data_IF_674539823506
#
_entry.id   IF_674539823506
#
_cell.length_a   1.000
_cell.length_b   1.000
_cell.length_c   1.000
_cell.angle_alpha   90.00
_cell.angle_beta   90.00
_cell.angle_gamma   90.00
#
_symmetry.space_group_name_H-M   'P 1'
#
loop_
_entity.id
_entity.type
_entity.pdbx_description
1 polymer ?
#
# COMPACT_ATOMS: atom_id res chain seq x y z
N UNK A 1 -16.38 -15.57 -8.11
CA UNK A 1 -15.20 -15.18 -7.31
C UNK A 1 -15.81 -14.34 -6.23
N UNK A 2 -16.02 -15.00 -4.39
CA UNK A 2 -15.81 -14.24 -3.50
C UNK A 2 -15.01 -12.87 -3.49
N UNK A 3 -15.74 -12.23 -3.36
CA UNK A 3 -14.96 -10.35 -3.15
C UNK A 3 -14.89 -9.82 -2.17
N UNK A 4 -15.80 -11.17 -1.32
CA UNK A 4 -15.25 -10.35 0.13
C UNK A 4 -14.01 -10.72 1.05
N UNK A 5 -13.51 -12.20 0.45
CA UNK A 5 -12.20 -12.84 1.22
C UNK A 5 -11.36 -11.81 0.93
N UNK A 6 -10.56 -11.89 2.41
CA UNK A 6 -9.26 -11.28 2.53
C UNK A 6 -8.23 -11.24 0.96
N UNK A 7 -7.54 -10.83 0.81
CA UNK A 7 -6.69 -10.58 0.32
C UNK A 7 -5.58 -9.99 0.24
N UNK A 8 -4.28 -10.26 0.13
CA UNK A 8 -3.22 -9.38 -0.31
C UNK A 8 -2.88 -9.05 -1.38
N UNK A 9 -2.38 -7.56 -1.37
CA UNK A 9 -1.44 -6.85 -2.28
C UNK A 9 -0.31 -7.39 -2.73
N UNK A 10 0.13 -8.15 -4.05
CA UNK A 10 0.97 -8.87 -4.51
C UNK A 10 1.93 -7.71 -5.80
N UNK A 11 1.57 -7.33 -6.59
CA UNK A 11 1.99 -6.84 -7.79
C UNK A 11 1.10 -6.20 -8.69
N UNK A 12 1.39 -5.23 -9.38
CA UNK A 12 0.65 -4.74 -10.78
C UNK A 12 -0.60 -4.13 -10.38
N UNK A 13 -1.18 -4.31 -9.06
CA UNK A 13 -2.55 -3.56 -9.16
C UNK A 13 -2.48 -2.43 -9.18
N UNK A 14 -3.04 -1.96 -9.76
CA UNK A 14 -3.44 0.00 -10.26
C UNK A 14 -3.62 0.66 -8.77
N UNK A 15 -3.18 1.24 -8.10
CA UNK A 15 -3.12 2.63 -7.81
C UNK A 15 -4.22 3.54 -7.74
N UNK A 16 -5.33 4.30 -7.18
CA UNK A 16 -6.09 5.21 -7.41
C UNK A 16 -6.02 6.15 -6.20
N UNK A 17 -6.31 6.93 -6.48
CA UNK A 17 -6.78 8.69 -5.63
C UNK A 17 -7.86 8.99 -6.27
N UNK A 18 -9.07 9.50 -5.69
CA UNK A 18 -9.95 10.49 -6.34
C UNK A 18 -10.73 9.58 -7.56
N UNK A 19 -10.96 8.37 -7.25
CA UNK A 19 -11.37 7.75 -8.07
C UNK A 19 -11.04 7.34 -9.86
N UNK A 20 -9.71 8.00 -9.77
CA UNK A 20 -8.71 7.92 -11.00
C UNK A 20 -7.45 6.85 -10.57
N UNK A 21 -6.90 6.08 -11.38
CA UNK A 21 -5.71 5.24 -11.64
C UNK A 21 -4.53 6.29 -11.63
N UNK A 22 -3.65 6.05 -10.43
CA UNK A 22 -2.30 7.24 -10.88
C UNK A 22 -1.34 6.62 -10.36
N UNK A 23 -1.16 5.15 -10.41
CA UNK A 23 -0.13 4.40 -10.86
C UNK A 23 -0.33 3.15 -10.17
N UNK A 24 0.50 2.26 -9.94
CA UNK A 24 0.68 0.89 -9.68
C UNK A 24 1.57 -0.06 -8.60
N UNK A 25 1.04 -1.16 -8.19
CA UNK A 25 1.99 -1.66 -7.47
C UNK A 25 2.99 -2.53 -7.70
N UNK A 26 4.15 -2.20 -7.29
CA UNK A 26 5.44 -3.12 -8.22
C UNK A 26 6.06 -4.18 -7.27
N UNK A 27 5.52 -4.53 -5.79
CA UNK A 27 5.35 -5.38 -4.95
C UNK A 27 4.54 -4.94 -3.84
N UNK A 28 4.45 -6.56 -3.30
CA UNK A 28 3.18 -6.67 -2.02
C UNK A 28 3.29 -7.47 -1.18
N UNK A 29 2.54 -7.81 0.14
CA UNK A 29 2.18 -8.74 0.69
C UNK A 29 2.15 -8.75 2.14
N UNK A 30 1.33 -9.93 2.99
CA UNK A 30 1.50 -9.41 4.44
C UNK A 30 2.41 -9.49 4.91
N UNK A 31 3.02 -8.24 6.23
CA UNK A 31 3.58 -7.92 6.86
C UNK A 31 3.05 -8.37 8.27
N UNK A 32 3.86 -9.69 8.91
CA UNK A 32 3.36 -10.21 9.89
C UNK A 32 3.91 -9.66 10.80
N UNK A 33 4.71 -8.48 10.73
CA UNK A 33 5.08 -7.99 12.13
C UNK A 33 3.63 -6.49 12.63
N UNK A 34 3.38 -6.05 11.51
CA UNK A 34 2.02 -5.43 11.76
C UNK A 34 0.89 -5.56 11.53
N UNK A 35 0.60 -6.63 11.04
CA UNK A 35 -0.38 -7.39 10.78
C UNK A 35 -0.99 -6.50 9.48
N UNK A 36 -0.78 -6.43 8.71
CA UNK A 36 -1.28 -5.54 7.24
C UNK A 36 -0.61 -6.10 6.10
N UNK A 37 -1.66 -5.72 5.17
CA UNK A 37 -1.09 -5.52 4.10
C UNK A 37 -0.45 -4.92 3.84
N UNK A 38 1.01 -4.59 3.04
CA UNK A 38 2.25 -3.71 2.58
C UNK A 38 2.17 -3.77 0.86
N UNK A 39 2.06 -2.57 0.23
CA UNK A 39 2.23 -2.19 -1.00
C UNK A 39 3.42 -1.43 -1.42
N UNK A 40 4.30 -1.94 -1.93
CA UNK A 40 5.48 -0.53 -2.58
C UNK A 40 4.58 -0.45 -4.17
N UNK A 41 4.83 0.89 -4.41
CA UNK A 41 4.17 1.11 -5.73
C UNK A 41 4.98 2.97 -6.23
N UNK A 42 4.48 3.37 -7.33
CA UNK A 42 5.10 4.72 -7.74
C UNK A 42 3.21 4.97 -7.59
N UNK A 43 3.53 6.28 -7.37
CA UNK A 43 2.77 7.25 -7.42
C UNK A 43 3.15 9.07 -8.18
N UNK A 44 2.15 9.92 -8.48
CA UNK A 44 3.11 11.05 -9.25
C UNK A 44 3.64 11.44 -7.64
N UNK A 45 4.80 12.49 -7.81
CA UNK A 45 5.42 12.91 -6.43
C UNK A 45 4.39 14.18 -5.57
N UNK A 46 3.67 14.71 -6.32
CA UNK A 46 2.80 15.79 -5.63
C UNK A 46 1.62 15.25 -5.27
N UNK A 47 1.30 13.71 -4.82
CA UNK A 47 -0.07 12.71 -3.97
C UNK A 47 1.37 12.46 -3.10
N UNK A 48 2.71 11.98 -3.35
CA UNK A 48 3.37 11.05 -2.15
C UNK A 48 4.01 12.11 -1.36
N UNK A 49 3.19 12.67 -0.41
CA UNK A 49 3.36 13.70 0.79
C UNK A 49 2.56 13.45 1.58
N UNK A 50 3.08 14.01 2.78
CA UNK A 50 2.17 13.42 4.32
C UNK A 50 0.95 14.52 4.13
N UNK A 51 -0.19 13.88 4.92
CA UNK A 51 -1.34 14.46 4.64
C UNK A 51 -2.14 13.83 3.84
N UNK A 52 -1.40 13.34 2.61
CA UNK A 52 -2.68 13.17 1.05
C UNK A 52 -3.14 12.11 1.56
N UNK A 53 -4.45 11.65 1.37
CA UNK A 53 -5.55 10.60 1.40
C UNK A 53 -6.12 10.36 -0.06
N UNK A 54 -7.27 9.43 0.65
CA UNK A 54 -8.03 9.04 -0.92
C UNK A 54 -7.57 8.00 -1.64
N UNK A 55 -6.67 7.41 -1.11
CA UNK A 55 -5.59 6.53 -2.12
C UNK A 55 -6.74 4.98 -2.21
N UNK A 56 -7.12 4.20 -2.83
CA UNK A 56 -7.62 2.77 -2.90
C UNK A 56 -6.34 1.82 -3.82
N UNK A 57 -6.46 0.65 -3.63
CA UNK A 57 -5.95 -0.48 -4.51
C UNK A 57 -6.79 -1.24 -4.97
N UNK A 58 -6.95 -1.75 -6.30
CA UNK A 58 -8.08 -2.94 -6.68
C UNK A 58 -7.44 -4.00 -6.30
N UNK A 59 -7.73 -4.64 -5.44
CA UNK A 59 -7.52 -6.44 -5.55
C UNK A 59 -8.28 -7.37 -5.97
N UNK A 60 -7.96 -7.85 -6.82
CA UNK A 60 -9.24 -8.68 -7.55
C UNK A 60 -10.77 -8.30 -7.57
N UNK A 61 -10.29 -7.17 -8.39
CA UNK A 61 -12.27 -6.75 -8.17
C UNK A 61 -12.54 -5.84 -7.09
N UNK A 62 -12.16 -5.74 -6.17
CA UNK A 62 -12.64 -4.74 -4.94
C UNK A 62 -11.46 -3.49 -4.68
N UNK A 63 -12.27 -2.64 -4.91
CA UNK A 63 -10.95 -1.35 -4.06
C UNK A 63 -10.93 -1.62 -2.59
N UNK A 64 -10.03 -1.46 -2.09
CA UNK A 64 -9.68 -1.35 -0.66
C UNK A 64 -8.67 -0.19 -0.22
N UNK A 65 -9.42 0.38 0.39
CA UNK A 65 -8.55 1.89 1.54
C UNK A 65 -7.30 1.54 1.71
N UNK A 66 -6.64 2.58 1.21
CA UNK A 66 -5.36 2.79 1.45
C UNK A 66 -4.69 3.85 1.85
N UNK A 67 -3.41 3.96 2.54
CA UNK A 67 -3.01 4.94 3.26
C UNK A 67 -1.16 5.25 2.73
N UNK A 68 -0.98 6.54 2.84
CA UNK A 68 0.68 6.63 2.72
C UNK A 68 1.28 6.05 4.27
N UNK A 69 2.36 5.53 3.94
CA UNK A 69 3.09 4.90 4.96
C UNK A 69 4.63 5.73 4.71
N UNK A 70 4.80 6.62 5.13
CA UNK A 70 6.22 7.71 4.73
C UNK A 70 7.29 6.95 5.65
N UNK A 71 7.41 6.05 6.75
CA UNK A 71 8.63 5.76 7.35
C UNK A 71 8.07 3.93 7.36
N UNK A 72 9.49 2.94 7.13
CA UNK A 72 8.98 1.46 7.63
C UNK A 72 8.27 1.34 8.79
N UNK A 73 7.30 0.19 8.63
CA UNK A 73 6.29 -0.31 9.33
C UNK A 73 7.00 -0.94 10.75
N UNK A 74 8.51 -1.26 10.42
CA UNK A 74 9.36 -1.68 12.05
C UNK A 74 10.53 -1.45 11.72
N UNK A 75 11.07 -0.96 12.88
CA UNK A 75 11.95 0.05 13.11
C UNK A 75 12.69 1.02 12.25
N UNK A 76 11.58 2.12 12.26
CA UNK A 76 11.86 3.15 11.52
C UNK A 76 13.63 3.96 11.48
N UNK A 77 13.25 3.52 13.13
CA UNK A 77 15.50 4.13 13.62
C UNK A 77 16.49 3.23 12.96
N UNK A 78 16.05 2.29 12.17
CA UNK A 78 16.89 0.98 12.05
C UNK A 78 18.06 0.45 13.12
N UNK A 79 17.54 0.46 14.40
CA UNK A 79 18.75 1.08 15.53
C UNK A 79 18.80 -1.20 16.04
N UNK A 80 17.69 -1.77 15.64
CA UNK A 80 17.86 -3.14 15.36
C UNK A 80 19.23 -3.83 14.63
N UNK A 81 18.98 -3.11 13.95
CA UNK A 81 20.01 -3.70 12.90
C UNK A 81 21.50 -3.52 13.02
N UNK A 82 21.46 -2.24 13.64
CA UNK A 82 23.03 -1.64 14.62
C UNK A 82 23.58 -1.72 15.88
N UNK A 83 22.69 -2.77 16.55
CA UNK A 83 23.80 -2.92 17.96
C UNK A 83 24.41 -4.09 17.54
#
# INVERSE_FOLDING_TARGET
MDKTRPADVIGDEPVFHDGKVVGWITSGGYAHYSGVSLALGYVPAELAKAGTTGFEIEIIGNMRPATLQLEPVLDPSGSRMRA
#
